data_IF_500255543230
#
_entry.id   IF_500255543230
#
_cell.length_a   1.000
_cell.length_b   1.000
_cell.length_c   1.000
_cell.angle_alpha   90.00
_cell.angle_beta   90.00
_cell.angle_gamma   90.00
#
_symmetry.space_group_name_H-M   'P 1'
#
loop_
_entity.id
_entity.type
_entity.pdbx_description
1 polymer ?
#
# COMPACT_ATOMS: atom_id res chain seq x y z
N UNK A 1 -1.45 -49.34 49.83
CA UNK A 1 -1.31 -47.81 49.82
C UNK A 1 -0.02 -47.26 49.54
N UNK A 2 0.75 -46.44 48.54
CA UNK A 2 0.26 -45.48 47.34
C UNK A 2 0.70 -45.66 46.01
N UNK A 3 -0.47 -46.30 45.32
CA UNK A 3 -0.26 -46.33 43.48
C UNK A 3 -0.55 -45.07 43.43
N UNK A 4 0.38 -43.56 43.61
CA UNK A 4 -0.52 -42.02 43.55
C UNK A 4 0.88 -41.28 42.86
N UNK A 5 1.33 -41.08 42.13
CA UNK A 5 2.23 -39.81 41.77
C UNK A 5 3.11 -40.03 40.17
N UNK A 6 2.68 -40.14 39.20
CA UNK A 6 3.48 -40.19 38.22
C UNK A 6 2.85 -39.70 36.73
N UNK A 7 1.63 -40.20 36.84
CA UNK A 7 0.73 -39.47 36.08
C UNK A 7 -0.13 -38.18 35.61
N UNK A 8 0.06 -37.15 36.16
CA UNK A 8 -0.57 -35.86 36.64
C UNK A 8 1.01 -34.89 35.40
N UNK A 9 1.83 -35.71 35.16
CA UNK A 9 3.16 -34.93 34.48
C UNK A 9 2.77 -34.93 32.75
N UNK A 10 2.29 -36.29 32.28
CA UNK A 10 1.96 -36.32 31.03
C UNK A 10 1.19 -35.71 30.49
N UNK A 11 -0.07 -35.62 31.52
CA UNK A 11 -1.11 -35.51 31.03
C UNK A 11 -1.22 -33.52 30.72
N UNK A 12 -0.53 -33.16 31.66
CA UNK A 12 -0.07 -31.60 30.83
C UNK A 12 1.10 -31.62 29.90
N UNK A 13 1.53 -32.38 29.27
CA UNK A 13 2.28 -32.18 28.16
C UNK A 13 1.92 -31.71 26.98
N UNK A 14 0.27 -32.98 26.89
CA UNK A 14 -0.64 -33.00 25.96
C UNK A 14 -1.61 -32.02 25.82
N UNK A 15 -1.75 -31.12 26.81
CA UNK A 15 -2.92 -29.90 27.05
C UNK A 15 -1.92 -28.09 26.36
N UNK A 16 -0.74 -28.67 26.37
CA UNK A 16 0.20 -27.20 25.62
C UNK A 16 0.15 -27.20 24.86
N UNK A 17 -0.20 -28.26 23.69
CA UNK A 17 -0.51 -28.01 22.06
C UNK A 17 -1.76 -28.03 21.51
N UNK A 18 -2.44 -26.57 21.97
CA UNK A 18 -4.08 -26.47 21.06
C UNK A 18 -3.64 -24.77 21.40
N UNK A 19 -2.92 -24.14 20.77
CA UNK A 19 -2.63 -23.15 20.25
C UNK A 19 -3.05 -23.48 18.76
N UNK A 20 -4.61 -23.25 18.63
CA UNK A 20 -4.75 -23.29 17.21
C UNK A 20 -4.53 -21.73 16.59
N UNK A 21 -3.84 -21.26 16.28
CA UNK A 21 -3.79 -20.11 15.38
C UNK A 21 -5.24 -19.88 14.64
N UNK A 22 -5.85 -19.35 15.35
CA UNK A 22 -7.01 -18.71 14.80
C UNK A 22 -7.17 -18.13 13.92
N UNK A 23 -7.76 -18.75 12.31
CA UNK A 23 -7.02 -17.60 11.28
C UNK A 23 -7.88 -16.09 11.38
N UNK A 24 -8.77 -16.22 12.31
CA UNK A 24 -9.46 -15.05 12.64
C UNK A 24 -9.14 -14.47 13.64
N UNK A 25 -7.63 -14.33 14.05
CA UNK A 25 -7.45 -13.38 15.32
C UNK A 25 -6.60 -12.16 14.36
N UNK A 26 -7.69 -11.41 14.58
CA UNK A 26 -7.40 -10.11 14.20
C UNK A 26 -6.34 -9.39 14.70
N UNK A 27 -5.83 -9.93 16.09
CA UNK A 27 -4.43 -9.25 16.63
C UNK A 27 -3.49 -9.85 16.25
N UNK A 28 -3.55 -10.75 15.89
CA UNK A 28 -2.19 -12.03 15.21
C UNK A 28 -2.31 -11.72 13.76
N UNK A 29 -3.33 -11.26 13.15
CA UNK A 29 -3.27 -11.10 11.73
C UNK A 29 -2.77 -9.34 11.57
N UNK A 30 -2.85 -8.49 12.54
CA UNK A 30 -2.42 -7.16 12.36
C UNK A 30 -1.37 -7.03 13.24
N UNK A 31 -0.75 -7.61 13.92
CA UNK A 31 0.56 -8.45 14.51
C UNK A 31 1.72 -8.77 13.75
N UNK A 32 1.42 -9.41 12.81
CA UNK A 32 2.17 -9.99 11.63
C UNK A 32 2.83 -8.95 10.69
N UNK A 33 3.26 -8.01 11.01
CA UNK A 33 3.53 -6.89 10.44
C UNK A 33 4.78 -7.03 9.47
N UNK A 34 5.20 -7.98 8.93
CA UNK A 34 6.20 -8.57 8.10
C UNK A 34 5.75 -8.81 6.98
N UNK A 35 4.18 -9.42 6.02
CA UNK A 35 3.48 -9.96 5.81
C UNK A 35 2.40 -8.96 5.15
N UNK A 36 2.00 -7.92 6.01
CA UNK A 36 0.66 -6.98 4.93
C UNK A 36 1.15 -5.74 4.96
N UNK A 37 2.29 -5.29 4.83
CA UNK A 37 2.47 -3.59 4.63
C UNK A 37 2.85 -3.26 3.52
N UNK A 38 2.69 -4.41 2.33
CA UNK A 38 3.64 -3.88 1.00
C UNK A 38 1.73 -4.02 0.44
N UNK A 39 0.86 -4.33 0.46
CA UNK A 39 -0.60 -4.32 -0.05
C UNK A 39 -1.45 -3.27 0.07
N UNK A 40 -1.38 -2.55 1.40
CA UNK A 40 -2.01 -1.24 1.42
C UNK A 40 -1.18 0.09 0.62
N UNK A 41 0.71 0.04 0.55
CA UNK A 41 0.66 0.98 -0.32
C UNK A 41 0.73 0.65 -1.53
N UNK A 42 0.43 -0.45 -2.11
CA UNK A 42 0.24 -1.03 -3.40
C UNK A 42 -0.75 -0.31 -4.17
N UNK A 43 -2.19 -0.31 -3.15
CA UNK A 43 -3.66 -0.43 -3.53
C UNK A 43 -3.98 1.46 -4.18
N UNK A 44 -3.04 2.24 -3.67
CA UNK A 44 -3.69 3.47 -4.43
C UNK A 44 -2.83 3.61 -5.77
N UNK A 45 -2.04 3.07 -5.79
CA UNK A 45 -1.30 3.11 -7.48
C UNK A 45 -2.16 2.36 -8.01
N UNK A 46 -2.08 0.77 -7.88
CA UNK A 46 -3.27 -0.11 -9.00
C UNK A 46 -4.50 0.67 -9.04
N UNK A 47 -4.99 1.36 -8.02
CA UNK A 47 -6.37 2.37 -8.88
C UNK A 47 -5.71 3.30 -9.34
N UNK A 48 -4.93 4.10 -9.29
CA UNK A 48 -4.46 5.06 -9.84
C UNK A 48 -3.77 4.75 -11.86
N UNK A 49 -3.26 3.42 -12.02
CA UNK A 49 -2.81 3.23 -13.00
C UNK A 49 -4.19 2.66 -14.02
N UNK A 50 -4.82 1.53 -12.97
CA UNK A 50 -6.25 1.71 -13.52
C UNK A 50 -7.08 2.99 -13.85
N UNK A 51 -7.22 3.74 -12.91
CA UNK A 51 -8.13 5.26 -13.83
C UNK A 51 -7.56 5.56 -15.20
N UNK A 52 -5.92 5.79 -15.45
CA UNK A 52 -5.34 5.96 -16.31
C UNK A 52 -6.02 4.82 -17.55
N UNK A 53 -5.65 3.73 -17.56
CA UNK A 53 -6.12 2.78 -18.61
C UNK A 53 -7.27 3.28 -19.17
N UNK A 54 -7.91 2.84 -18.01
CA UNK A 54 -10.00 3.37 -18.58
C UNK A 54 -9.87 4.82 -19.02
N UNK A 55 -9.28 6.01 -18.85
CA UNK A 55 -9.18 7.06 -19.12
C UNK A 55 -8.53 6.89 -20.64
N UNK A 56 -7.62 6.09 -21.03
CA UNK A 56 -7.21 5.66 -22.59
C UNK A 56 -8.34 5.06 -23.17
N UNK A 57 -9.16 3.96 -22.72
CA UNK A 57 -10.08 3.38 -23.05
C UNK A 57 -11.10 4.05 -23.09
N UNK A 58 -11.50 4.53 -22.73
CA UNK A 58 -12.67 5.71 -22.69
C UNK A 58 -12.53 6.68 -23.84
N UNK A 59 -11.59 7.43 -23.71
CA UNK A 59 -10.94 7.99 -25.20
C UNK A 59 -11.21 7.33 -26.71
N UNK A 60 -10.49 5.99 -26.67
CA UNK A 60 -10.33 5.75 -27.87
C UNK A 60 -11.50 5.03 -28.11
N UNK A 61 -12.56 4.40 -27.43
CA UNK A 61 -13.91 3.72 -27.47
C UNK A 61 -15.08 4.28 -27.64
N UNK A 62 -14.86 5.86 -27.15
CA UNK A 62 -15.78 7.00 -26.99
C UNK A 62 -16.92 6.52 -26.15
N UNK A 63 -16.39 5.48 -24.97
CA UNK A 63 -17.72 5.08 -23.97
C UNK A 63 -17.95 5.82 -22.84
N UNK A 64 -18.53 6.72 -22.58
CA UNK A 64 -19.19 6.97 -21.34
C UNK A 64 -18.98 6.21 -20.06
N UNK A 65 -18.93 5.24 -19.99
CA UNK A 65 -19.00 4.30 -18.85
C UNK A 65 -17.72 4.06 -18.37
N UNK A 66 -16.70 4.11 -19.53
CA UNK A 66 -15.31 3.92 -19.20
C UNK A 66 -14.63 5.16 -18.56
N UNK A 67 -15.20 6.22 -19.04
CA UNK A 67 -14.96 7.35 -18.09
C UNK A 67 -15.54 7.11 -17.20
N UNK A 68 -16.55 7.03 -16.46
CA UNK A 68 -17.02 7.27 -15.12
C UNK A 68 -16.18 5.94 -14.49
N UNK A 69 -15.72 5.33 -14.51
CA UNK A 69 -15.13 3.48 -14.36
C UNK A 69 -13.55 4.60 -13.99
N UNK A 70 -12.92 5.18 -14.79
CA UNK A 70 -11.74 5.73 -14.95
C UNK A 70 -11.91 7.08 -13.52
N UNK A 71 -12.87 7.23 -13.15
CA UNK A 71 -12.65 8.76 -12.18
C UNK A 71 -13.23 7.94 -10.57
N UNK A 72 -14.14 7.34 -11.07
CA UNK A 72 -14.32 6.06 -9.69
C UNK A 72 -13.08 5.85 -8.96
N UNK A 73 -12.07 5.16 -9.76
CA UNK A 73 -10.97 4.38 -9.94
C UNK A 73 -9.64 5.69 -9.19
N UNK A 74 -10.07 6.97 -9.89
CA UNK A 74 -9.19 8.10 -9.07
C UNK A 74 -9.49 8.72 -8.01
N UNK A 75 -10.98 8.76 -7.58
CA UNK A 75 -11.26 9.03 -6.41
C UNK A 75 -10.50 7.60 -4.91
N UNK A 76 -11.00 6.69 -5.77
CA UNK A 76 -10.86 5.55 -4.48
C UNK A 76 -9.15 5.36 -4.56
N UNK A 77 -8.03 5.91 -5.59
CA UNK A 77 -6.69 5.94 -5.86
C UNK A 77 -6.20 7.08 -4.27
N UNK A 78 -7.60 8.45 -4.06
CA UNK A 78 -7.03 9.72 -3.53
C UNK A 78 -7.51 9.59 -2.46
N UNK A 79 -8.81 8.85 -2.10
CA UNK A 79 -9.43 8.41 -0.70
C UNK A 79 -8.14 7.32 -0.08
N UNK A 80 -7.09 6.71 -0.59
CA UNK A 80 -6.79 5.44 -0.18
C UNK A 80 -5.14 5.87 0.25
N UNK A 81 -4.59 7.15 -0.34
CA UNK A 81 -3.53 7.51 -0.37
C UNK A 81 -3.04 7.84 1.19
N UNK A 82 -4.06 8.51 1.55
CA UNK A 82 -3.82 9.06 3.30
C UNK A 82 -3.83 7.73 4.06
N UNK A 83 -4.35 6.92 3.58
CA UNK A 83 -4.12 5.70 4.61
C UNK A 83 -2.21 5.12 4.28
N UNK A 84 -2.51 5.11 2.87
CA UNK A 84 -0.84 4.88 2.77
C UNK A 84 0.27 5.55 2.99
N UNK A 85 0.05 6.74 3.22
CA UNK A 85 0.88 7.44 3.91
C UNK A 85 1.37 7.25 5.26
N UNK A 86 -0.26 7.31 5.98
CA UNK A 86 -0.18 6.81 7.45
C UNK A 86 0.22 5.54 7.99
N UNK A 87 0.19 4.53 7.30
CA UNK A 87 0.83 3.24 7.31
C UNK A 87 2.28 3.23 7.31
N UNK A 88 2.40 3.86 6.16
CA UNK A 88 4.25 4.10 5.60
C UNK A 88 5.29 4.86 6.77
N UNK A 89 4.04 5.65 7.24
CA UNK A 89 5.10 6.34 8.57
C UNK A 89 5.02 5.90 10.10
N UNK A 90 4.26 4.89 9.77
CA UNK A 90 4.10 3.97 10.91
C UNK A 90 4.85 2.75 10.99
N UNK A 91 5.49 2.16 9.78
CA UNK A 91 6.23 1.38 10.02
C UNK A 91 7.99 1.98 9.93
N UNK A 92 8.00 3.18 9.34
CA UNK A 92 9.31 3.86 9.51
C UNK A 92 9.56 4.58 11.16
N UNK A 93 8.40 4.43 11.64
CA UNK A 93 8.68 5.06 13.00
C UNK A 93 8.81 3.57 13.94
N UNK A 94 8.07 2.64 13.55
CA UNK A 94 8.66 1.53 14.38
C UNK A 94 9.46 0.33 13.63
N UNK A 95 10.01 0.89 12.82
CA UNK A 95 11.42 -0.61 12.24
C UNK A 95 12.66 0.66 12.40
N UNK A 96 12.37 1.66 12.15
CA UNK A 96 14.00 2.20 12.13
C UNK A 96 14.36 3.36 13.81
N UNK A 97 12.83 3.42 14.08
CA UNK A 97 12.82 3.68 15.28
C UNK A 97 12.95 5.31 15.43
N UNK A 98 12.78 6.27 14.25
CA UNK A 98 12.48 7.31 13.69
C UNK A 98 14.16 8.16 13.50
N UNK A 99 14.55 7.15 12.89
CA UNK A 99 16.15 7.12 12.74
C UNK A 99 16.39 8.55 11.35
N UNK A 100 17.71 9.32 11.33
CA UNK A 100 17.33 10.58 10.38
C UNK A 100 16.78 9.92 9.20
N UNK A 101 15.69 10.56 8.39
CA UNK A 101 15.65 10.29 6.59
C UNK A 101 16.92 10.68 6.22
N UNK A 102 17.95 9.77 5.72
CA UNK A 102 18.74 10.10 4.93
C UNK A 102 19.14 9.38 3.25
N UNK A 103 19.71 10.20 2.56
CA UNK A 103 19.81 9.00 1.50
C UNK A 103 18.33 8.57 0.46
N UNK A 104 18.29 7.26 0.33
CA UNK A 104 17.24 6.80 -0.61
C UNK A 104 15.94 6.85 0.44
N UNK A 105 16.04 6.65 1.86
CA UNK A 105 14.83 6.82 2.10
C UNK A 105 14.19 8.30 2.52
N UNK A 106 14.80 9.38 2.19
CA UNK A 106 14.60 10.45 2.11
C UNK A 106 14.26 10.80 0.54
N UNK A 107 14.52 10.28 -0.24
CA UNK A 107 13.99 10.34 -1.68
C UNK A 107 12.83 9.85 -2.15
N UNK A 108 12.66 8.41 -1.53
CA UNK A 108 11.31 7.49 -1.47
C UNK A 108 10.10 8.67 -0.64
N UNK A 109 10.74 9.07 0.66
CA UNK A 109 9.47 9.90 1.19
C UNK A 109 8.94 11.10 0.34
N UNK A 110 10.01 11.83 -0.23
CA UNK A 110 9.58 12.78 -1.10
C UNK A 110 9.15 12.51 -2.42
N UNK A 111 9.42 11.54 -2.73
CA UNK A 111 8.65 11.03 -4.51
C UNK A 111 7.20 10.29 -4.14
N UNK A 112 6.58 9.83 -2.92
CA UNK A 112 5.59 9.36 -2.49
C UNK A 112 4.69 10.60 -2.27
N UNK A 113 4.81 11.24 -1.61
CA UNK A 113 4.56 12.54 -1.40
C UNK A 113 3.99 13.54 -2.57
N UNK A 114 5.37 13.38 -3.29
CA UNK A 114 4.68 13.86 -4.68
C UNK A 114 3.88 13.50 -5.21
N UNK A 115 3.75 11.85 -5.54
CA UNK A 115 2.85 11.43 -6.54
C UNK A 115 1.57 11.19 -5.43
N UNK A 116 1.86 11.43 -3.79
CA UNK A 116 0.19 11.65 -3.04
C UNK A 116 -0.81 13.06 -3.86
N UNK A 117 0.36 14.21 -4.10
CA UNK A 117 -0.06 15.69 -4.35
C UNK A 117 -0.46 15.38 -5.71
N UNK A 118 0.13 14.72 -6.80
CA UNK A 118 -0.09 14.72 -7.93
C UNK A 118 -1.59 13.61 -8.04
N UNK A 119 -1.90 12.91 -7.18
CA UNK A 119 -3.06 11.90 -7.41
C UNK A 119 -4.00 13.17 -6.85
N UNK A 120 -4.04 13.80 -5.75
CA UNK A 120 -5.10 14.93 -5.43
C UNK A 120 -5.44 15.70 -6.34
N UNK A 121 -4.36 16.57 -7.23
CA UNK A 121 -4.52 17.41 -7.55
C UNK A 121 -5.16 17.20 -9.43
N UNK A 122 -4.85 15.85 -10.10
CA UNK A 122 -5.37 15.15 -11.00
C UNK A 122 -6.82 14.34 -10.63
N UNK A 123 -7.24 14.48 -9.45
CA UNK A 123 -8.70 13.82 -9.03
C UNK A 123 -9.22 15.36 -8.68
N UNK A 124 -9.07 16.66 -8.52
CA UNK A 124 -9.58 17.52 -8.17
C UNK A 124 -9.55 18.63 -9.87
N UNK A 125 -8.80 17.82 -10.32
CA UNK A 125 -9.14 18.26 -11.98
C UNK A 125 -9.80 18.04 -12.78
N UNK A 126 -9.74 16.44 -12.28
CA UNK A 126 -10.85 15.48 -13.41
C UNK A 126 -12.37 15.87 -12.55
N UNK A 127 -12.41 16.07 -11.25
CA UNK A 127 -13.62 16.89 -10.66
C UNK A 127 -14.71 17.76 -11.61
N UNK A 128 -13.38 19.26 -11.36
CA UNK A 128 -13.48 20.07 -11.85
C UNK A 128 -14.09 20.02 -13.48
N UNK A 129 -13.20 19.23 -14.43
CA UNK A 129 -13.57 19.39 -15.67
C UNK A 129 -15.23 18.23 -15.91
N UNK A 130 -15.48 17.21 -14.70
CA UNK A 130 -16.95 16.91 -15.20
C UNK A 130 -17.70 17.56 -14.79
N UNK A 131 -17.77 18.52 -13.72
CA UNK A 131 -18.83 19.80 -13.43
C UNK A 131 -19.01 20.57 -14.37
N UNK A 132 -18.15 21.07 -15.05
CA UNK A 132 -18.47 21.87 -16.57
C UNK A 132 -18.42 20.87 -17.67
N UNK A 133 -18.73 19.59 -17.80
CA UNK A 133 -18.79 18.89 -18.67
C UNK A 133 -18.01 18.75 -20.10
N UNK A 134 -16.39 19.42 -19.80
CA UNK A 134 -15.74 19.77 -20.46
C UNK A 134 -14.33 18.05 -20.64
N UNK A 135 -13.95 17.99 -21.41
CA UNK A 135 -13.11 16.85 -22.22
C UNK A 135 -11.56 16.60 -21.29
N UNK A 136 -11.25 15.62 -21.31
CA UNK A 136 -9.71 16.26 -20.69
C UNK A 136 -8.62 16.97 -21.59
N UNK A 137 -8.47 18.17 -20.89
CA UNK A 137 -7.36 19.12 -21.34
C UNK A 137 -5.72 18.22 -21.84
N UNK A 138 -5.38 18.65 -22.22
CA UNK A 138 -3.83 18.37 -22.28
C UNK A 138 -3.03 18.78 -21.43
N UNK A 139 -3.46 19.46 -20.48
CA UNK A 139 -2.51 19.73 -19.36
C UNK A 139 -2.29 18.19 -17.98
N UNK A 140 -4.26 17.86 -17.98
CA UNK A 140 -4.04 16.69 -17.64
C UNK A 140 -3.35 15.39 -17.80
N UNK A 141 -3.40 14.98 -19.41
CA UNK A 141 -2.82 14.19 -20.05
C UNK A 141 -0.99 14.13 -19.58
N UNK A 142 -0.60 15.36 -19.69
CA UNK A 142 0.77 15.96 -19.74
C UNK A 142 0.92 15.81 -17.58
N UNK A 143 0.39 16.06 -16.79
CA UNK A 143 0.25 15.58 -15.15
C UNK A 143 0.21 14.54 -14.73
N UNK A 144 -0.76 13.76 -15.75
CA UNK A 144 -1.16 12.21 -15.39
C UNK A 144 0.33 11.26 -16.38
N UNK A 145 0.81 11.45 -17.20
CA UNK A 145 2.45 11.01 -17.42
C UNK A 145 3.50 11.80 -16.67
N UNK A 146 3.54 12.81 -15.97
CA UNK A 146 4.36 12.92 -14.94
C UNK A 146 4.30 12.09 -13.88
N UNK A 147 2.81 11.89 -13.30
CA UNK A 147 2.31 11.22 -12.12
C UNK A 147 3.06 9.71 -11.91
N UNK A 148 2.87 9.05 -13.58
CA UNK A 148 2.97 7.71 -13.60
C UNK A 148 4.50 7.65 -13.14
N UNK A 149 5.13 8.35 -14.13
CA UNK A 149 6.54 8.88 -13.68
C UNK A 149 7.62 9.13 -12.28
N UNK A 150 6.81 9.29 -11.57
CA UNK A 150 6.98 9.91 -10.44
C UNK A 150 6.68 8.53 -9.43
N UNK A 151 5.92 8.39 -9.15
CA UNK A 151 5.08 6.66 -9.33
C UNK A 151 6.24 5.72 -9.28
N UNK A 152 6.25 5.11 -10.36
CA UNK A 152 7.04 4.30 -10.86
C UNK A 152 8.23 4.66 -10.21
N UNK A 153 9.25 5.68 -10.45
CA UNK A 153 10.21 5.69 -9.57
C UNK A 153 10.75 5.75 -7.86
N UNK A 154 9.07 6.17 -7.29
CA UNK A 154 8.83 5.99 -5.76
C UNK A 154 8.89 3.95 -5.32
N UNK A 155 7.82 3.85 -6.71
CA UNK A 155 8.20 2.23 -6.29
C UNK A 155 9.38 1.89 -6.56
N UNK A 156 9.99 2.11 -7.56
CA UNK A 156 11.81 1.31 -7.83
C UNK A 156 12.27 1.48 -6.69
N UNK A 157 12.74 2.83 -5.79
CA UNK A 157 12.86 3.37 -4.95
C UNK A 157 12.39 2.43 -3.19
N UNK A 158 11.26 1.87 -3.09
CA UNK A 158 10.71 1.32 -2.31
C UNK A 158 11.04 -0.29 -2.10
N UNK A 159 10.82 -0.59 -3.65
CA UNK A 159 11.82 -1.75 -3.85
C UNK A 159 13.05 -2.51 -2.67
N UNK A 160 13.94 -1.08 -3.48
CA UNK A 160 15.48 -1.14 -2.92
C UNK A 160 14.98 -0.94 -1.45
N UNK A 161 14.91 -0.37 -0.98
CA UNK A 161 14.80 0.08 0.46
C UNK A 161 14.34 -1.47 1.11
N UNK A 162 13.59 -1.76 0.77
CA UNK A 162 12.61 -3.20 1.52
C UNK A 162 13.26 -4.81 0.73
N UNK A 163 14.37 -4.33 -0.19
CA UNK A 163 15.51 -5.38 -0.18
C UNK A 163 16.69 -5.31 0.42
N UNK A 164 16.90 -4.27 1.25
CA UNK A 164 18.19 -4.19 1.94
C UNK A 164 18.28 -4.73 3.44
N UNK A 165 16.79 -5.07 3.91
CA UNK A 165 16.38 -5.12 5.50
C UNK A 165 16.18 -6.94 5.10
N UNK A 166 17.10 -7.59 4.38
CA UNK A 166 16.96 -9.06 4.13
C UNK A 166 18.98 -9.42 4.70
N UNK A 167 19.10 -9.47 5.99
CA UNK A 167 20.29 -9.90 6.64
C UNK A 167 20.04 -11.60 6.23
N UNK A 168 20.66 -12.35 5.81
CA UNK A 168 21.31 -13.74 6.30
C UNK A 168 20.93 -14.21 7.71
N UNK A 169 19.68 -14.75 8.47
CA UNK A 169 19.32 -15.59 9.31
C UNK A 169 19.77 -17.36 8.44
N UNK A 170 20.79 -17.20 8.17
CA UNK A 170 20.94 -18.81 8.17
C UNK A 170 22.26 -19.07 8.87
N UNK A 171 21.58 -20.37 10.37
CA UNK A 171 22.23 -20.56 11.57
C UNK A 171 23.32 -21.82 11.18
N UNK A 172 24.54 -20.84 11.72
CA UNK A 172 26.04 -21.77 11.57
C UNK A 172 25.91 -23.11 12.56
#
# INVERSE_FOLDING_TARGET
MPFVAVVPKVMSLFLAHSHSSNPFDLKAALLAGHAQHPVIIHFPIGLFIASVVFDLLAVWRKQPLLAAVAYYNLIGAALTVPLAIATGLGAWRWQLGGATLKGNLQLHLICALTSASLIFVLCWMRSRLRRRGRSLSTAYWALTLIALLVITLTGHLGGILSGVETPLSGPS
#
